data_IF_801943295018
#
_entry.id   IF_801943295018
#
_cell.length_a   1.000
_cell.length_b   1.000
_cell.length_c   1.000
_cell.angle_alpha   90.00
_cell.angle_beta   90.00
_cell.angle_gamma   90.00
#
_symmetry.space_group_name_H-M   'P 1'
#
loop_
_entity.id
_entity.type
_entity.pdbx_description
1 polymer ?
#
# COMPACT_ATOMS: atom_id res chain seq x y z
N UNK A 1 -18.77 -8.65 39.24
CA UNK A 1 -17.57 -8.43 39.37
C UNK A 1 -17.30 -10.17 38.18
N UNK A 2 -17.43 -11.12 38.67
CA UNK A 2 -16.42 -12.37 37.97
C UNK A 2 -17.55 -12.44 36.60
N UNK A 3 -18.61 -12.60 36.50
CA UNK A 3 -19.03 -12.27 35.80
C UNK A 3 -18.77 -11.10 34.06
N UNK A 4 -18.22 -10.30 34.85
CA UNK A 4 -17.73 -8.96 33.71
C UNK A 4 -16.67 -9.08 33.24
N UNK A 5 -15.83 -10.05 33.97
CA UNK A 5 -13.93 -10.33 33.64
C UNK A 5 -14.52 -11.50 32.54
N UNK A 6 -15.19 -12.00 32.48
CA UNK A 6 -15.32 -13.61 31.36
C UNK A 6 -16.52 -12.76 30.17
N UNK A 7 -16.96 -11.41 30.50
CA UNK A 7 -17.29 -11.07 29.10
C UNK A 7 -16.18 -9.83 28.12
N UNK A 8 -15.31 -9.09 29.07
CA UNK A 8 -13.64 -8.42 28.70
C UNK A 8 -13.27 -9.41 28.02
N UNK A 9 -12.84 -10.57 28.93
CA UNK A 9 -12.33 -11.66 28.34
C UNK A 9 -12.23 -12.19 26.58
N UNK A 10 -14.01 -12.96 26.16
CA UNK A 10 -14.24 -13.23 25.19
C UNK A 10 -13.89 -11.89 24.23
N UNK A 11 -14.80 -10.80 24.96
CA UNK A 11 -14.86 -9.43 23.57
C UNK A 11 -13.04 -9.43 23.05
N UNK A 12 -11.98 -9.41 23.68
CA UNK A 12 -10.72 -9.60 23.42
C UNK A 12 -9.99 -10.84 22.93
N UNK A 13 -11.01 -11.64 22.98
CA UNK A 13 -10.37 -13.21 22.08
C UNK A 13 -11.24 -13.20 20.86
N UNK A 14 -11.93 -12.44 20.79
CA UNK A 14 -13.00 -12.04 19.97
C UNK A 14 -11.76 -11.01 18.86
N UNK A 15 -11.52 -9.73 19.27
CA UNK A 15 -10.69 -8.94 18.97
C UNK A 15 -9.30 -9.65 18.78
N UNK A 16 -8.91 -10.49 19.19
CA UNK A 16 -7.54 -10.75 18.50
C UNK A 16 -7.73 -11.67 17.71
N UNK A 17 -8.91 -12.84 17.23
CA UNK A 17 -8.90 -13.80 16.32
C UNK A 17 -9.11 -13.20 15.13
N UNK A 18 -9.88 -11.96 14.73
CA UNK A 18 -10.20 -10.41 13.53
C UNK A 18 -8.43 -10.33 13.18
N UNK A 19 -7.19 -10.51 13.98
CA UNK A 19 -5.91 -10.52 13.21
C UNK A 19 -5.31 -11.23 12.75
N UNK A 20 -5.68 -12.47 12.78
CA UNK A 20 -4.75 -13.64 12.53
C UNK A 20 -5.22 -13.98 11.10
N UNK A 21 -4.42 -13.41 10.60
CA UNK A 21 -3.93 -13.66 8.66
C UNK A 21 -2.88 -14.85 8.81
N UNK A 22 -3.67 -16.13 7.92
CA UNK A 22 -3.33 -17.07 8.02
C UNK A 22 -2.48 -17.04 6.83
N UNK A 23 -1.41 -17.11 6.93
CA UNK A 23 -0.47 -17.69 5.68
C UNK A 23 -0.37 -19.15 5.45
N UNK A 24 0.03 -19.50 4.16
CA UNK A 24 -0.30 -20.78 3.45
C UNK A 24 1.17 -21.49 4.41
N UNK A 25 0.75 -22.99 4.74
CA UNK A 25 1.78 -23.38 5.45
C UNK A 25 2.52 -24.37 4.75
N UNK A 26 3.89 -24.74 5.43
CA UNK A 26 4.48 -25.60 4.28
C UNK A 26 3.52 -27.32 3.71
N UNK A 27 2.81 -27.59 4.50
CA UNK A 27 2.16 -28.81 4.71
C UNK A 27 0.94 -28.19 3.38
N UNK A 28 0.34 -27.23 3.55
CA UNK A 28 -0.83 -26.66 2.34
C UNK A 28 0.07 -27.07 1.24
N UNK A 29 0.95 -26.04 0.94
CA UNK A 29 1.90 -26.43 -0.29
C UNK A 29 2.21 -27.82 -0.92
N UNK A 30 2.79 -28.57 -0.16
CA UNK A 30 2.70 -29.80 -0.23
C UNK A 30 1.69 -30.39 -0.79
N UNK A 31 0.22 -30.52 -0.04
CA UNK A 31 -0.99 -30.62 -0.80
C UNK A 31 -1.58 -29.99 -1.62
N UNK A 32 -1.13 -28.80 -2.19
CA UNK A 32 -1.47 -28.16 -3.96
C UNK A 32 -0.47 -29.15 -4.52
N UNK A 33 0.57 -28.79 -4.29
CA UNK A 33 1.69 -29.98 -5.47
C UNK A 33 0.50 -31.15 -5.62
N UNK A 34 0.59 -31.97 -4.60
CA UNK A 34 0.17 -33.29 -4.70
C UNK A 34 -1.01 -33.13 -5.27
N UNK A 35 -2.23 -32.22 -5.29
CA UNK A 35 -3.07 -32.04 -6.03
C UNK A 35 -3.13 -31.76 -7.72
N UNK A 36 -1.83 -31.38 -8.02
CA UNK A 36 -1.47 -31.20 -9.64
C UNK A 36 -1.11 -29.48 -9.52
N UNK A 37 -1.37 -28.94 -8.48
CA UNK A 37 -1.41 -27.39 -8.90
C UNK A 37 0.56 -26.85 -9.01
N UNK A 38 0.92 -26.16 -10.15
CA UNK A 38 2.15 -26.08 -10.60
C UNK A 38 2.79 -25.14 -9.09
N UNK A 39 4.09 -25.57 -9.15
CA UNK A 39 4.93 -24.21 -7.95
C UNK A 39 5.29 -22.93 -8.54
N UNK A 40 4.88 -22.73 -9.83
CA UNK A 40 4.94 -21.48 -10.65
C UNK A 40 3.21 -21.08 -10.17
N UNK A 41 2.51 -21.48 -9.98
CA UNK A 41 0.79 -21.15 -9.87
C UNK A 41 0.73 -21.02 -8.64
N UNK A 42 1.43 -21.64 -7.06
CA UNK A 42 1.31 -21.34 -6.01
C UNK A 42 2.46 -20.14 -5.77
N UNK A 43 3.09 -20.00 -6.35
CA UNK A 43 3.96 -18.99 -5.95
C UNK A 43 3.20 -17.14 -6.32
N UNK A 44 2.26 -17.50 -7.79
CA UNK A 44 1.44 -16.48 -7.69
C UNK A 44 0.85 -16.09 -6.80
N UNK A 45 0.07 -16.98 -6.53
CA UNK A 45 -1.59 -17.02 -5.62
C UNK A 45 -0.78 -16.30 -4.39
N UNK A 46 0.46 -16.79 -4.05
CA UNK A 46 1.24 -16.08 -2.90
C UNK A 46 1.79 -14.22 -2.78
N UNK A 47 2.03 -14.94 -4.14
CA UNK A 47 2.61 -12.97 -4.70
C UNK A 47 1.12 -11.75 -4.66
N UNK A 48 0.29 -12.27 -5.23
CA UNK A 48 -1.13 -11.62 -5.02
C UNK A 48 -1.89 -11.33 -3.86
N UNK A 49 -2.01 -12.55 -2.63
CA UNK A 49 -2.17 -11.89 -1.36
C UNK A 49 -1.52 -10.94 -0.43
N UNK A 50 -0.19 -11.34 -0.75
CA UNK A 50 1.12 -10.24 -0.21
C UNK A 50 1.12 -8.96 -1.11
N UNK A 51 1.20 -8.78 -2.11
CA UNK A 51 0.20 -7.10 -3.22
C UNK A 51 -0.40 -6.89 -2.32
N UNK A 52 -1.91 -7.49 -2.48
CA UNK A 52 -3.22 -6.88 -1.87
C UNK A 52 -2.93 -6.72 -0.27
N UNK A 53 -2.13 -6.78 0.56
CA UNK A 53 -2.02 -6.57 1.50
C UNK A 53 -0.99 -5.30 2.04
N UNK A 54 -0.03 -5.38 1.31
CA UNK A 54 0.63 -4.32 1.05
C UNK A 54 0.02 -3.02 0.24
N UNK A 55 -1.31 -2.77 -0.57
CA UNK A 55 -1.61 -1.24 -0.95
C UNK A 55 -1.77 -0.32 -0.25
N UNK A 56 -0.71 0.96 -0.69
CA UNK A 56 -1.16 1.98 -0.24
C UNK A 56 -2.74 3.03 0.00
N UNK A 57 -2.94 3.63 0.59
CA UNK A 57 -4.06 4.05 0.55
C UNK A 57 -4.26 4.53 -1.00
N UNK A 58 -3.14 5.14 -0.92
CA UNK A 58 -2.90 6.08 -2.33
C UNK A 58 -3.11 5.25 -3.79
N UNK A 59 -3.10 3.75 -3.26
CA UNK A 59 -3.07 2.76 -4.79
C UNK A 59 -4.23 2.83 -5.27
N UNK A 60 -5.56 2.60 -4.39
CA UNK A 60 -6.78 2.51 -4.67
C UNK A 60 -7.76 3.73 -4.86
N UNK A 61 -8.00 3.30 -6.33
CA UNK A 61 -8.82 4.65 -7.29
C UNK A 61 -9.97 5.17 -6.49
N UNK A 62 -9.62 6.31 -6.38
CA UNK A 62 -11.59 6.97 -5.75
C UNK A 62 -10.94 8.84 -5.08
N UNK A 63 -11.95 9.08 -4.47
CA UNK A 63 -11.94 10.03 -3.99
C UNK A 63 -12.16 9.79 -2.03
N UNK A 64 -11.22 9.77 -1.46
CA UNK A 64 -11.56 9.93 -0.23
C UNK A 64 -11.31 10.89 0.71
N UNK A 65 -12.15 11.18 2.41
CA UNK A 65 -11.83 12.05 3.07
C UNK A 65 -10.62 11.66 3.82
N UNK A 66 -9.80 12.50 4.49
CA UNK A 66 -8.78 11.82 5.13
C UNK A 66 -8.89 12.23 6.20
N UNK A 67 -8.81 12.31 7.68
CA UNK A 67 -8.47 13.41 8.95
C UNK A 67 -7.15 12.63 9.21
N UNK A 68 -6.58 13.96 9.74
CA UNK A 68 -5.42 14.46 10.11
C UNK A 68 -5.24 13.41 11.68
N UNK A 69 -4.09 13.50 12.35
CA UNK A 69 -4.20 13.57 14.21
C UNK A 69 -5.12 14.37 14.64
N UNK A 70 -5.23 15.83 14.07
CA UNK A 70 -5.62 16.61 14.87
C UNK A 70 -6.97 16.71 14.16
N UNK A 71 -7.51 15.69 13.84
CA UNK A 71 -9.12 15.64 13.10
C UNK A 71 -9.37 16.76 11.85
N UNK A 72 -8.55 17.46 11.26
CA UNK A 72 -8.69 18.24 10.24
C UNK A 72 -9.23 17.22 9.10
N UNK A 73 -10.34 17.57 8.17
CA UNK A 73 -10.27 16.46 7.10
C UNK A 73 -9.95 17.41 5.95
N UNK A 74 -8.99 16.70 4.77
CA UNK A 74 -8.61 16.88 3.70
C UNK A 74 -9.22 15.39 2.71
N UNK A 75 -9.52 16.10 1.38
CA UNK A 75 -10.19 15.31 0.49
C UNK A 75 -9.07 14.70 -0.83
N UNK A 76 -8.11 13.60 -0.55
CA UNK A 76 -7.11 13.01 -1.29
C UNK A 76 -7.98 12.11 -2.90
N UNK A 77 -7.50 12.73 -3.68
CA UNK A 77 -7.91 12.79 -4.83
C UNK A 77 -6.78 11.28 -5.29
N UNK A 78 -6.91 10.13 -5.79
CA UNK A 78 -5.85 9.31 -5.99
C UNK A 78 -6.41 8.80 -7.59
N UNK A 79 -5.56 8.43 -8.59
CA UNK A 79 -5.99 7.97 -10.08
C UNK A 79 -5.66 6.46 -9.64
N UNK A 80 -5.00 5.64 -8.88
CA UNK A 80 -4.81 4.60 -8.39
C UNK A 80 -3.34 4.18 -8.31
N UNK A 81 -2.76 2.65 -8.33
CA UNK A 81 -1.27 2.52 -7.77
C UNK A 81 -0.52 2.86 -9.05
N UNK A 82 0.23 3.77 -9.32
CA UNK A 82 1.32 3.86 -10.86
C UNK A 82 1.42 2.21 -11.45
N UNK A 83 1.22 1.70 -12.63
CA UNK A 83 1.35 1.01 -13.52
C UNK A 83 2.90 0.48 -13.40
N UNK A 84 3.62 -0.67 -13.13
CA UNK A 84 4.76 -0.44 -12.98
C UNK A 84 6.40 -0.14 -13.96
N UNK A 85 5.59 0.75 -14.73
CA UNK A 85 6.63 1.64 -15.60
C UNK A 85 6.95 3.05 -14.76
N UNK A 86 6.26 3.18 -13.99
CA UNK A 86 6.61 5.07 -13.75
C UNK A 86 7.99 4.61 -12.36
N UNK A 87 8.97 4.48 -12.53
CA UNK A 87 10.07 4.08 -11.15
C UNK A 87 9.90 5.73 -10.35
N UNK A 88 9.75 5.05 -9.05
CA UNK A 88 9.78 6.54 -8.07
C UNK A 88 11.09 7.16 -8.49
N UNK A 89 11.06 8.27 -9.55
CA UNK A 89 12.26 9.07 -9.22
C UNK A 89 12.22 9.98 -8.46
N UNK A 90 13.17 10.15 -7.23
CA UNK A 90 13.51 11.10 -6.47
C UNK A 90 12.71 12.36 -6.42
N UNK A 91 11.92 12.97 -5.99
CA UNK A 91 10.82 14.38 -6.04
C UNK A 91 12.01 15.42 -6.53
N UNK A 92 13.67 14.87 -6.11
CA UNK A 92 14.78 15.87 -6.51
C UNK A 92 15.15 15.45 -8.19
N UNK A 93 15.31 13.83 -8.31
CA UNK A 93 15.31 14.01 -9.96
C UNK A 93 13.96 14.58 -10.71
N UNK A 94 13.05 15.10 -10.28
CA UNK A 94 11.70 15.44 -10.79
C UNK A 94 11.93 16.63 -10.97
N UNK A 95 12.85 17.05 -9.83
CA UNK A 95 12.66 18.99 -9.78
C UNK A 95 14.00 19.06 -10.87
N UNK A 96 14.89 18.39 -10.97
CA UNK A 96 15.98 18.21 -12.22
C UNK A 96 15.87 18.24 -13.47
N UNK A 97 14.65 17.24 -13.80
CA UNK A 97 14.19 17.39 -14.93
C UNK A 97 13.60 18.36 -15.43
N UNK A 98 12.54 18.52 -14.93
CA UNK A 98 11.44 20.14 -14.88
C UNK A 98 12.76 21.25 -14.81
N UNK A 99 13.61 21.60 -14.62
CA UNK A 99 15.15 22.37 -14.81
C UNK A 99 15.66 22.69 -16.06
N UNK A 100 15.43 21.02 -16.58
CA UNK A 100 16.64 20.85 -18.07
C UNK A 100 15.53 20.97 -18.76
N UNK A 101 14.09 20.67 -18.60
CA UNK A 101 13.05 20.85 -19.80
C UNK A 101 12.84 22.43 -20.03
N UNK A 102 12.79 23.69 -18.97
CA UNK A 102 12.79 24.70 -18.89
C UNK A 102 14.22 25.40 -19.62
N UNK A 103 15.21 24.80 -19.22
CA UNK A 103 16.43 25.19 -19.90
C UNK A 103 16.55 25.20 -21.44
N UNK A 104 15.95 23.48 -21.52
CA UNK A 104 16.02 23.19 -23.13
C UNK A 104 14.97 23.97 -24.07
N UNK A 105 14.42 24.61 -23.19
CA UNK A 105 12.96 25.43 -24.13
C UNK A 105 13.46 27.50 -23.72
N UNK A 106 14.48 27.43 -23.75
CA UNK A 106 15.39 28.68 -23.60
C UNK A 106 14.40 29.77 -22.93
N UNK A 107 14.33 29.16 -21.69
CA UNK A 107 13.91 30.51 -20.69
C UNK A 107 14.82 30.82 -20.01
N UNK A 108 15.52 31.84 -19.58
CA UNK A 108 15.87 32.53 -18.88
C UNK A 108 15.39 33.47 -17.82
N UNK A 109 15.84 32.63 -16.34
CA UNK A 109 15.76 32.96 -15.45
C UNK A 109 16.65 34.21 -14.67
N UNK A 110 16.94 35.13 -14.68
CA UNK A 110 17.48 36.67 -14.30
C UNK A 110 16.99 36.07 -12.52
N UNK A 111 18.49 36.15 -11.81
CA UNK A 111 18.75 35.48 -10.48
C UNK A 111 18.95 36.78 -10.03
N UNK A 112 19.33 37.67 -10.83
CA UNK A 112 20.10 39.19 -9.56
C UNK A 112 18.43 39.56 -9.20
N UNK A 113 18.97 39.44 -7.92
CA UNK A 113 18.29 39.71 -6.89
C UNK A 113 18.52 41.83 -6.63
N UNK A 114 16.97 42.47 -6.76
CA UNK A 114 16.87 43.78 -6.72
C UNK A 114 16.96 43.84 -5.29
#
# INVERSE_FOLDING_TARGET
>A
MKKSWIVACSAVAILLLAGAAVALTPEEVVKLRKAGVSDETIRLMIEQECAGRQANPSDQIGVREVRDADGKASVVHSTGAPTAGTQSESEQEKVDKAWKMLQNQNVIIDGRRR
#
